data_IF_522273051334
#
_entry.id   IF_522273051334
#
_cell.length_a   1.000
_cell.length_b   1.000
_cell.length_c   1.000
_cell.angle_alpha   90.00
_cell.angle_beta   90.00
_cell.angle_gamma   90.00
#
_symmetry.space_group_name_H-M   'P 1'
#
loop_
_entity.id
_entity.type
_entity.pdbx_description
1 polymer ?
#
# COMPACT_ATOMS: atom_id res chain seq x y z
N UNK A 1 32.42 -14.79 -3.59
CA UNK A 1 32.56 -14.28 -1.88
C UNK A 1 30.97 -14.40 -1.41
N UNK A 2 30.74 -15.40 -0.72
CA UNK A 2 29.39 -14.86 0.30
C UNK A 2 29.66 -14.20 1.87
N UNK A 3 29.47 -12.77 1.25
CA UNK A 3 29.61 -11.73 2.67
C UNK A 3 28.53 -11.50 2.61
N UNK A 4 28.28 -11.35 4.26
CA UNK A 4 27.36 -11.39 5.41
C UNK A 4 26.63 -12.82 5.99
N UNK A 5 27.08 -14.05 5.48
CA UNK A 5 26.12 -15.06 6.08
C UNK A 5 26.58 -15.78 7.28
N UNK A 6 28.02 -14.79 7.95
CA UNK A 6 28.16 -15.04 8.90
C UNK A 6 28.47 -17.42 9.51
N UNK A 7 28.60 -18.13 8.45
CA UNK A 7 28.16 -19.26 8.54
C UNK A 7 27.09 -19.73 8.31
N UNK A 8 25.93 -19.61 8.05
CA UNK A 8 24.57 -19.84 7.83
C UNK A 8 24.33 -19.96 6.59
N UNK A 9 24.03 -21.14 5.28
CA UNK A 9 23.95 -21.36 4.62
C UNK A 9 22.46 -20.52 3.95
N UNK A 10 21.73 -20.29 5.02
CA UNK A 10 19.80 -19.82 4.84
C UNK A 10 20.14 -18.18 4.33
N UNK A 11 21.18 -17.62 5.10
CA UNK A 11 21.64 -16.36 4.87
C UNK A 11 23.13 -15.97 3.50
N UNK A 12 23.20 -16.88 2.68
CA UNK A 12 23.45 -16.97 1.34
C UNK A 12 22.56 -16.12 -0.09
N UNK A 13 21.46 -16.46 0.06
CA UNK A 13 20.28 -16.32 -0.68
C UNK A 13 19.48 -14.76 0.34
N UNK A 14 20.08 -14.48 1.40
CA UNK A 14 19.57 -13.14 2.10
C UNK A 14 18.46 -13.38 2.98
N UNK A 15 18.14 -12.34 3.66
CA UNK A 15 16.64 -12.39 4.35
C UNK A 15 15.54 -12.31 3.27
N UNK A 16 14.43 -13.34 3.90
CA UNK A 16 13.56 -12.94 2.97
C UNK A 16 12.44 -11.55 3.66
N UNK A 17 12.26 -10.89 2.17
CA UNK A 17 11.27 -9.47 2.55
C UNK A 17 10.00 -9.53 3.13
N UNK A 18 9.49 -10.67 2.63
CA UNK A 18 7.63 -10.94 3.34
C UNK A 18 7.68 -10.94 5.22
N UNK A 19 8.34 -11.40 5.74
CA UNK A 19 8.88 -11.59 7.09
C UNK A 19 9.13 -10.24 8.16
N UNK A 20 9.99 -9.46 6.77
CA UNK A 20 10.68 -8.17 7.26
C UNK A 20 8.81 -7.46 6.81
N UNK A 21 8.34 -7.23 5.93
CA UNK A 21 7.26 -6.39 5.64
C UNK A 21 6.06 -6.53 6.73
N UNK A 22 6.03 -7.73 6.83
CA UNK A 22 4.92 -8.28 8.09
C UNK A 22 5.49 -7.68 9.64
N UNK A 23 6.39 -7.64 9.79
CA UNK A 23 7.57 -7.89 11.01
C UNK A 23 7.09 -5.64 10.94
N UNK A 24 8.03 -4.64 10.07
CA UNK A 24 7.68 -3.67 10.26
C UNK A 24 6.22 -2.88 9.61
N UNK A 25 5.70 -3.22 8.41
CA UNK A 25 4.17 -2.79 8.14
C UNK A 25 2.79 -3.40 9.17
N UNK A 26 3.09 -5.02 9.25
CA UNK A 26 1.55 -5.13 9.54
C UNK A 26 1.54 -5.44 11.23
N UNK A 27 3.02 -5.76 11.79
CA UNK A 27 2.38 -5.82 13.23
C UNK A 27 2.47 -4.46 14.11
N UNK A 28 2.82 -3.11 13.73
CA UNK A 28 2.50 -1.95 14.52
C UNK A 28 1.06 -1.87 14.03
N UNK A 29 0.50 -1.49 12.94
CA UNK A 29 -0.83 -1.90 12.29
C UNK A 29 -1.85 -2.46 12.99
N UNK A 30 -1.46 -3.87 13.46
CA UNK A 30 -2.26 -4.81 14.21
C UNK A 30 -2.34 -4.22 16.07
N UNK A 31 -1.14 -4.11 16.48
CA UNK A 31 -1.29 -3.02 17.89
C UNK A 31 -2.09 -1.96 17.97
N UNK A 32 -1.60 -0.46 16.92
CA UNK A 32 -2.75 0.57 16.72
C UNK A 32 -4.15 0.05 16.65
N UNK A 33 -4.50 -1.14 16.02
CA UNK A 33 -5.99 -1.89 15.33
C UNK A 33 -6.19 -2.42 16.85
N UNK A 34 -5.33 -2.91 17.45
CA UNK A 34 -5.84 -3.59 18.89
C UNK A 34 -6.28 -2.66 20.21
N UNK A 35 -5.09 -1.36 20.25
CA UNK A 35 -5.33 -0.54 21.26
C UNK A 35 -6.55 0.31 20.68
N UNK A 36 -7.04 0.53 19.31
CA UNK A 36 -8.01 1.60 19.22
C UNK A 36 -9.40 1.36 20.09
N UNK A 37 -9.51 1.58 21.28
CA UNK A 37 -11.34 1.53 21.87
C UNK A 37 -12.27 1.95 20.93
N UNK A 38 -12.13 3.26 19.99
CA UNK A 38 -13.38 3.71 19.36
C UNK A 38 -13.94 2.74 18.82
N UNK A 39 -15.16 2.49 18.89
CA UNK A 39 -16.13 1.56 18.69
C UNK A 39 -17.02 2.19 18.14
N UNK A 40 -17.09 3.46 17.10
CA UNK A 40 -17.23 4.18 16.13
C UNK A 40 -17.85 3.40 15.19
N UNK A 41 -19.01 2.48 15.46
CA UNK A 41 -19.74 1.63 14.78
C UNK A 41 -21.49 2.45 14.33
N UNK A 42 -21.18 3.50 13.67
CA UNK A 42 -22.19 3.53 12.64
C UNK A 42 -22.21 2.93 11.21
N UNK A 43 -23.48 1.94 11.81
CA UNK A 43 -24.12 1.16 10.55
C UNK A 43 -24.93 2.28 10.53
N UNK A 44 -24.95 2.73 8.88
CA UNK A 44 -25.82 3.34 8.65
C UNK A 44 -27.38 2.50 7.95
N UNK A 45 -28.43 2.96 8.59
CA UNK A 45 -29.57 1.80 9.01
C UNK A 45 -30.29 2.22 7.22
N UNK A 46 -29.63 2.90 6.41
CA UNK A 46 -30.05 3.72 4.95
C UNK A 46 -29.54 2.91 4.04
N UNK A 47 -30.29 1.60 3.17
CA UNK A 47 -29.80 1.46 1.96
C UNK A 47 -29.98 2.29 1.28
N UNK A 48 -29.76 3.42 0.54
CA UNK A 48 -29.88 3.92 -0.28
C UNK A 48 -29.25 3.09 -2.06
N UNK A 49 -30.41 3.57 -3.08
CA UNK A 49 -29.96 2.72 -4.23
C UNK A 49 -29.63 3.63 -5.21
N UNK A 50 -28.22 2.86 -5.86
CA UNK A 50 -26.86 3.09 -6.43
C UNK A 50 -27.17 4.19 -7.36
N UNK A 51 -28.62 4.40 -8.66
CA UNK A 51 -29.17 4.86 -8.97
C UNK A 51 -29.72 6.77 -8.93
N UNK A 52 -29.91 6.84 -7.19
CA UNK A 52 -30.02 7.76 -6.48
C UNK A 52 -28.30 8.04 -6.26
N UNK A 53 -27.52 7.31 -5.82
CA UNK A 53 -26.63 7.81 -5.26
C UNK A 53 -25.56 8.16 -6.72
N UNK A 54 -25.75 8.14 -7.84
CA UNK A 54 -25.52 8.07 -9.15
C UNK A 54 -26.09 9.75 -10.03
N UNK A 55 -27.52 9.20 -9.85
CA UNK A 55 -28.02 10.86 -10.05
C UNK A 55 -27.19 12.36 -9.53
N UNK A 56 -27.14 12.29 -8.31
CA UNK A 56 -26.92 13.37 -7.30
C UNK A 56 -25.47 13.16 -7.53
N UNK A 57 -24.17 12.31 -7.64
CA UNK A 57 -23.09 12.57 -8.10
C UNK A 57 -23.28 13.77 -9.17
N UNK A 58 -23.14 12.89 -10.70
CA UNK A 58 -23.43 13.74 -11.80
C UNK A 58 -24.32 15.06 -11.59
N UNK A 59 -25.31 15.42 -10.83
CA UNK A 59 -26.00 16.60 -10.69
C UNK A 59 -25.07 17.65 -10.10
N UNK A 60 -24.28 17.17 -8.53
CA UNK A 60 -24.14 18.23 -7.42
C UNK A 60 -22.53 17.95 -7.29
N UNK A 61 -22.07 16.97 -7.52
CA UNK A 61 -20.69 16.52 -6.95
C UNK A 61 -19.43 16.59 -8.03
N UNK A 62 -19.64 16.66 -9.36
CA UNK A 62 -18.81 16.70 -10.39
C UNK A 62 -17.33 18.05 -9.88
N UNK A 63 -18.24 19.05 -9.85
CA UNK A 63 -17.08 20.35 -9.82
C UNK A 63 -16.17 19.90 -8.28
N UNK A 64 -16.47 19.65 -7.40
CA UNK A 64 -16.11 19.12 -5.91
C UNK A 64 -15.17 17.55 -6.51
N UNK A 65 -15.48 16.91 -7.18
CA UNK A 65 -15.24 15.82 -7.56
C UNK A 65 -13.88 16.06 -7.88
N UNK A 66 -14.01 16.92 -9.45
CA UNK A 66 -12.97 17.47 -10.37
C UNK A 66 -11.33 17.92 -8.95
N UNK A 67 -11.93 19.00 -8.38
CA UNK A 67 -11.21 20.01 -6.99
C UNK A 67 -10.58 18.88 -6.55
N UNK A 68 -11.08 18.03 -6.17
CA UNK A 68 -10.60 16.79 -4.85
C UNK A 68 -9.62 15.99 -6.15
N UNK A 69 -9.37 16.16 -7.10
CA UNK A 69 -8.59 14.99 -7.95
C UNK A 69 -7.73 15.72 -8.33
N UNK A 70 -8.04 17.23 -8.48
CA UNK A 70 -6.42 18.12 -8.50
C UNK A 70 -5.73 18.40 -7.40
N UNK A 71 -6.08 18.29 -5.90
CA UNK A 71 -5.53 18.49 -4.76
C UNK A 71 -4.91 17.27 -4.75
N UNK A 72 -5.77 16.17 -4.55
CA UNK A 72 -5.17 14.89 -4.46
C UNK A 72 -3.63 14.43 -5.18
N UNK A 73 -4.03 14.70 -6.90
CA UNK A 73 -3.00 14.81 -7.39
C UNK A 73 -1.89 15.75 -7.21
N UNK A 74 -2.06 16.53 -6.27
CA UNK A 74 -0.90 17.44 -6.28
C UNK A 74 0.19 16.83 -4.94
N UNK A 75 -0.91 16.71 -3.96
CA UNK A 75 -0.51 16.44 -3.01
C UNK A 75 0.10 14.59 -2.65
N UNK A 76 -0.39 14.08 -3.99
CA UNK A 76 -0.23 12.70 -4.56
C UNK A 76 1.31 12.02 -3.92
N UNK A 77 2.22 13.32 -4.79
CA UNK A 77 3.83 13.50 -4.61
C UNK A 77 4.30 14.05 -3.13
N UNK A 78 3.47 13.63 -2.12
CA UNK A 78 4.18 14.02 -0.89
C UNK A 78 4.47 12.20 0.00
N UNK A 79 5.53 12.02 0.65
CA UNK A 79 6.18 10.92 0.74
C UNK A 79 5.20 10.42 2.02
N UNK A 80 4.93 8.88 2.37
CA UNK A 80 4.46 8.78 3.13
C UNK A 80 3.13 9.43 4.35
N UNK A 81 2.67 10.76 3.32
CA UNK A 81 1.18 11.29 4.27
C UNK A 81 0.50 11.75 3.11
N UNK A 82 0.45 11.24 1.97
CA UNK A 82 -0.09 11.63 0.65
C UNK A 82 -1.71 11.31 0.56
N UNK A 83 -1.92 10.04 0.74
CA UNK A 83 -3.77 10.31 1.18
C UNK A 83 -4.29 10.80 2.31
N UNK A 84 -3.64 10.62 3.58
CA UNK A 84 -3.96 11.52 4.68
C UNK A 84 -4.18 13.40 4.44
N UNK A 85 -2.90 13.88 3.55
CA UNK A 85 -2.48 14.87 3.42
C UNK A 85 -3.87 15.47 2.13
N UNK A 86 -3.94 14.80 1.38
CA UNK A 86 -5.07 15.11 -0.04
C UNK A 86 -6.51 15.03 0.75
N UNK A 87 -7.01 14.23 1.29
CA UNK A 87 -7.98 13.48 1.90
C UNK A 87 -8.20 15.03 2.92
N UNK A 88 -7.63 15.61 3.93
CA UNK A 88 -8.21 16.47 4.63
C UNK A 88 -7.72 17.99 3.94
N UNK A 89 -6.80 18.41 3.03
CA UNK A 89 -6.82 19.10 2.36
C UNK A 89 -8.12 19.67 1.46
N UNK A 90 -8.30 18.78 0.85
CA UNK A 90 -9.51 18.77 -0.29
C UNK A 90 -10.91 18.79 0.79
N UNK A 91 -11.01 18.16 2.01
CA UNK A 91 -12.34 18.60 2.81
C UNK A 91 -12.51 19.78 3.17
N UNK A 92 -10.79 20.15 3.72
CA UNK A 92 -11.05 21.71 4.72
C UNK A 92 -10.92 22.97 3.44
N UNK A 93 -10.74 22.75 2.05
CA UNK A 93 -11.49 23.55 0.47
C UNK A 93 -12.54 23.25 0.71
N UNK A 94 -13.40 22.13 0.49
CA UNK A 94 -14.50 22.13 -0.05
C UNK A 94 -15.59 22.50 1.39
N UNK A 95 -15.02 22.74 2.53
CA UNK A 95 -15.73 22.32 3.57
C UNK A 95 -16.02 24.30 3.69
N UNK A 96 -15.12 24.95 3.21
CA UNK A 96 -14.82 26.44 3.29
C UNK A 96 -15.75 26.92 1.92
N UNK A 97 -15.87 26.21 0.65
CA UNK A 97 -16.17 26.41 -0.47
C UNK A 97 -18.09 26.25 -0.38
N UNK A 98 -18.07 24.89 0.65
CA UNK A 98 -20.06 24.69 0.58
C UNK A 98 -19.90 23.88 1.75
N UNK A 99 -20.03 24.55 2.72
CA UNK A 99 -20.08 24.20 4.64
C UNK A 99 -21.49 24.02 4.55
N UNK A 100 -22.23 23.61 3.71
CA UNK A 100 -23.81 23.63 3.60
C UNK A 100 -24.07 22.49 3.37
N UNK A 101 -23.29 21.50 1.95
CA UNK A 101 -23.04 19.94 2.11
C UNK A 101 -21.97 18.91 2.02
N UNK A 102 -22.47 18.49 2.94
CA UNK A 102 -21.25 17.45 3.46
C UNK A 102 -20.97 16.82 2.02
N UNK A 103 -22.17 16.23 1.82
CA UNK A 103 -22.19 15.03 0.77
C UNK A 103 -20.61 15.55 -0.51
N UNK A 104 -21.34 17.19 -1.00
CA UNK A 104 -19.93 17.62 -1.04
C UNK A 104 -17.99 17.57 -0.70
N UNK A 105 -18.46 17.78 0.64
CA UNK A 105 -17.38 17.83 1.31
C UNK A 105 -16.53 16.21 0.93
N UNK A 106 -17.64 14.97 1.43
CA UNK A 106 -16.97 13.64 1.28
C UNK A 106 -16.29 13.37 0.48
N UNK A 107 -17.12 13.54 -1.26
CA UNK A 107 -16.71 13.35 -2.51
C UNK A 107 -15.40 13.95 -2.81
N UNK A 108 -15.23 15.26 -2.35
CA UNK A 108 -14.03 16.03 -2.66
C UNK A 108 -12.84 15.32 -1.79
N UNK A 109 -13.52 14.76 -0.92
CA UNK A 109 -12.03 13.59 0.19
C UNK A 109 -11.76 12.71 -0.91
N UNK A 110 -13.05 12.29 -0.93
CA UNK A 110 -12.74 10.54 -1.32
C UNK A 110 -11.95 10.82 -3.19
N UNK A 111 -12.26 11.57 -3.41
CA UNK A 111 -11.70 12.03 -4.60
C UNK A 111 -10.20 12.21 -5.03
N UNK A 112 -10.01 13.02 -3.70
CA UNK A 112 -8.29 13.73 -3.60
C UNK A 112 -7.63 12.26 -2.83
N UNK A 113 -8.17 11.70 -1.98
CA UNK A 113 -7.65 10.22 -1.96
C UNK A 113 -7.19 9.10 -2.98
N UNK A 114 -7.90 8.85 -3.85
CA UNK A 114 -7.99 8.27 -4.92
C UNK A 114 -7.16 8.51 -6.40
N UNK A 115 -7.30 9.88 -6.37
CA UNK A 115 -6.32 9.80 -7.13
C UNK A 115 -4.75 10.30 -6.22
N UNK A 116 -4.62 11.10 -5.26
CA UNK A 116 -3.44 11.16 -4.79
C UNK A 116 -2.95 9.86 -4.80
N UNK A 117 -3.65 8.37 -4.15
CA UNK A 117 -2.86 7.11 -4.28
C UNK A 117 -2.47 6.71 -5.84
N UNK A 118 -3.05 7.47 -6.93
CA UNK A 118 -2.46 7.41 -8.30
C UNK A 118 -1.65 7.93 -8.33
N UNK A 119 -1.13 9.18 -7.93
CA UNK A 119 -0.46 10.35 -8.10
C UNK A 119 1.40 9.59 -7.23
N UNK A 120 0.80 8.93 -6.02
CA UNK A 120 1.84 8.28 -5.20
C UNK A 120 2.66 7.47 -6.14
N UNK A 121 2.29 6.82 -7.10
CA UNK A 121 2.78 5.69 -7.77
C UNK A 121 3.50 6.18 -8.83
N UNK A 122 3.57 7.47 -9.22
CA UNK A 122 4.42 8.53 -10.80
C UNK A 122 6.05 7.95 -10.20
N UNK A 123 6.45 8.47 -8.68
CA UNK A 123 7.73 8.19 -8.16
C UNK A 123 8.71 6.99 -8.38
N UNK A 124 7.48 5.94 -8.16
CA UNK A 124 7.89 4.70 -8.36
C UNK A 124 7.88 4.13 -9.48
N UNK A 125 7.30 4.40 -10.60
CA UNK A 125 7.17 4.34 -12.04
C UNK A 125 8.04 4.90 -13.15
N UNK A 126 8.64 5.90 -12.48
CA UNK A 126 9.60 7.24 -13.35
C UNK A 126 10.97 6.90 -13.21
N UNK A 127 11.24 6.69 -11.42
CA UNK A 127 12.77 6.72 -11.01
C UNK A 127 13.12 5.31 -10.26
N UNK A 128 11.98 4.87 -9.85
CA UNK A 128 12.16 3.22 -8.67
C UNK A 128 12.08 3.67 -7.45
N UNK A 129 11.72 4.84 -6.98
CA UNK A 129 11.78 5.25 -5.93
C UNK A 129 10.32 5.15 -5.25
N UNK A 130 9.92 3.76 -4.14
CA UNK A 130 8.56 3.48 -3.32
C UNK A 130 8.34 4.62 -2.23
N UNK A 131 7.32 5.59 -2.70
CA UNK A 131 7.14 6.64 -1.01
C UNK A 131 6.17 6.02 -0.02
N UNK A 132 5.12 5.07 -0.37
CA UNK A 132 4.50 4.52 0.49
C UNK A 132 4.71 3.11 0.71
N UNK A 133 4.45 2.74 1.90
CA UNK A 133 4.47 1.13 2.02
C UNK A 133 3.32 0.10 1.23
N UNK A 134 2.90 0.45 0.49
CA UNK A 134 2.08 -0.45 -0.76
C UNK A 134 2.90 -0.32 -1.82
N UNK A 135 3.73 0.30 -2.19
CA UNK A 135 4.85 0.87 -3.35
C UNK A 135 5.24 0.19 -3.40
N UNK A 136 6.11 -0.33 -1.56
CA UNK A 136 7.21 -1.31 -1.65
C UNK A 136 7.23 -2.79 -2.15
N UNK A 137 5.45 -3.06 -1.88
CA UNK A 137 5.19 -4.66 -2.43
C UNK A 137 5.39 -4.46 -4.12
N UNK A 138 4.56 -3.45 -4.56
CA UNK A 138 4.57 -3.41 -6.14
C UNK A 138 5.81 -3.14 -6.90
N UNK A 139 7.32 -2.83 -6.12
CA UNK A 139 8.34 -2.10 -6.55
C UNK A 139 9.19 -3.87 -6.68
N UNK A 140 8.52 -5.22 -5.31
CA UNK A 140 9.69 -6.39 -5.41
C UNK A 140 8.55 -7.06 -6.52
N UNK A 141 7.10 -6.69 -6.60
CA UNK A 141 6.79 -7.40 -7.91
C UNK A 141 7.24 -7.11 -8.90
N UNK A 142 7.10 -5.67 -9.33
CA UNK A 142 7.66 -5.35 -10.86
C UNK A 142 9.34 -5.50 -10.78
N UNK A 143 10.13 -5.71 -9.99
CA UNK A 143 11.66 -6.85 -10.14
C UNK A 143 11.55 -7.84 -10.33
N UNK A 144 10.84 -8.69 -9.57
CA UNK A 144 10.64 -9.90 -9.91
C UNK A 144 9.87 -10.11 -10.99
N UNK A 145 9.22 -9.36 -12.33
CA UNK A 145 9.21 -9.40 -13.24
C UNK A 145 9.62 -9.21 -14.28
N UNK A 146 10.93 -9.15 -14.18
CA UNK A 146 11.95 -8.15 -15.03
C UNK A 146 11.84 -6.87 -15.31
N UNK A 147 10.88 -6.19 -14.31
CA UNK A 147 11.59 -4.54 -14.36
C UNK A 147 12.38 -4.07 -13.18
N UNK A 148 13.30 -3.17 -14.14
CA UNK A 148 14.03 -2.47 -13.45
C UNK A 148 14.29 -0.94 -14.00
N UNK A 149 13.87 0.00 -12.97
CA UNK A 149 14.51 1.54 -13.31
C UNK A 149 15.44 1.79 -13.10
N UNK A 150 16.69 1.15 -12.78
CA UNK A 150 18.03 1.56 -12.69
C UNK A 150 18.82 0.84 -14.21
N UNK A 151 18.40 0.45 -15.08
CA UNK A 151 18.81 -0.72 -16.25
C UNK A 151 18.54 0.82 -17.35
N UNK A 152 18.76 1.99 -17.28
CA UNK A 152 18.97 2.55 -18.17
C UNK A 152 19.24 2.86 -19.71
N UNK A 153 19.51 1.69 -19.93
CA UNK A 153 20.03 0.88 -21.20
C UNK A 153 18.65 -0.04 -22.45
N UNK A 154 17.86 -0.28 -21.32
CA UNK A 154 16.32 -0.94 -21.73
C UNK A 154 15.43 -0.07 -21.46
N UNK A 155 15.58 1.59 -21.46
CA UNK A 155 14.00 2.01 -21.18
C UNK A 155 12.86 1.42 -22.05
N UNK A 156 12.88 1.53 -23.44
CA UNK A 156 12.02 0.85 -24.49
C UNK A 156 11.18 -0.07 -23.43
N UNK A 157 11.85 -1.25 -23.32
CA UNK A 157 11.41 -2.76 -22.57
C UNK A 157 10.59 -2.26 -21.19
N UNK A 158 11.36 -1.36 -20.34
CA UNK A 158 10.50 -1.10 -19.51
C UNK A 158 9.49 -0.12 -19.16
N UNK A 159 9.35 0.87 -20.44
CA UNK A 159 7.95 1.17 -21.00
C UNK A 159 6.93 0.22 -21.35
N UNK A 160 7.24 -0.73 -21.88
CA UNK A 160 6.77 -1.97 -22.94
C UNK A 160 6.57 -2.37 -21.36
N UNK A 161 7.01 -2.99 -20.62
CA UNK A 161 6.29 -4.06 -19.30
C UNK A 161 5.48 -3.24 -18.55
N UNK A 162 5.48 -1.54 -18.20
CA UNK A 162 4.61 -1.19 -17.74
C UNK A 162 3.68 -0.76 -18.26
N UNK A 163 3.63 -0.17 -19.82
CA UNK A 163 2.17 -0.39 -20.21
C UNK A 163 1.91 -1.17 -21.67
N UNK A 164 2.65 -2.28 -21.49
CA UNK A 164 2.08 -3.46 -22.45
C UNK A 164 1.14 -4.86 -21.39
N UNK A 165 2.17 -4.60 -20.10
CA UNK A 165 1.60 -5.86 -19.15
C UNK A 165 1.11 -4.81 -18.01
N UNK A 166 1.33 -3.94 -17.18
CA UNK A 166 0.77 -3.80 -15.86
C UNK A 166 -0.04 -3.18 -16.22
N UNK A 167 -0.24 -2.27 -17.27
CA UNK A 167 -1.56 -0.78 -17.35
C UNK A 167 -3.00 -1.80 -17.36
N UNK A 168 -3.05 -2.88 -18.71
CA UNK A 168 -4.30 -3.23 -19.04
C UNK A 168 -4.43 -4.31 -17.75
N UNK A 169 -3.74 -4.70 -16.54
CA UNK A 169 -4.30 -5.61 -15.13
C UNK A 169 -4.81 -4.69 -14.34
N UNK A 170 -3.78 -3.26 -13.86
CA UNK A 170 -4.10 -2.11 -13.24
C UNK A 170 -5.55 -2.18 -13.86
N UNK A 171 -6.36 -1.80 -15.02
CA UNK A 171 -7.25 -0.89 -15.07
C UNK A 171 -8.49 -2.41 -15.42
N UNK A 172 -8.11 -3.53 -15.33
CA UNK A 172 -8.90 -4.69 -15.20
C UNK A 172 -9.39 -5.06 -13.51
N UNK A 173 -8.32 -4.98 -12.84
CA UNK A 173 -8.50 -5.29 -11.53
C UNK A 173 -8.95 -3.97 -10.45
N UNK A 174 -8.57 -2.37 -11.31
CA UNK A 174 -9.54 -1.00 -10.60
C UNK A 174 -11.48 -1.87 -11.49
N UNK A 175 -11.78 -1.76 -12.50
CA UNK A 175 -12.88 -2.48 -12.65
C UNK A 175 -13.27 -3.24 -11.91
N UNK A 176 -12.83 -4.33 -11.61
CA UNK A 176 -13.25 -5.59 -10.68
C UNK A 176 -13.84 -4.72 -9.77
N UNK A 177 -12.73 -4.06 -8.82
CA UNK A 177 -12.81 -3.39 -8.27
C UNK A 177 -13.51 -2.55 -7.52
N UNK A 178 -14.21 -1.94 -8.43
CA UNK A 178 -15.37 -0.72 -8.82
C UNK A 178 -16.66 -1.72 -8.47
N UNK A 179 -16.82 -3.04 -9.38
CA UNK A 179 -17.82 -3.74 -9.22
C UNK A 179 -18.03 -4.21 -8.13
N UNK A 180 -16.79 -4.66 -7.87
CA UNK A 180 -17.69 -5.81 -6.05
C UNK A 180 -17.35 -4.69 -4.94
N UNK A 181 -16.56 -4.04 -4.73
CA UNK A 181 -16.48 -2.72 -3.90
C UNK A 181 -18.04 -1.85 -3.65
N UNK A 182 -18.94 -2.04 -4.59
CA UNK A 182 -20.60 -1.52 -3.78
C UNK A 182 -21.31 -2.97 -3.26
N UNK A 183 -21.70 -4.05 -4.01
CA UNK A 183 -22.00 -5.03 -2.70
C UNK A 183 -21.40 -5.19 -1.46
N UNK A 184 -19.84 -5.37 -1.55
CA UNK A 184 -19.36 -5.63 -0.45
C UNK A 184 -19.00 -4.74 0.83
N UNK A 185 -18.80 -3.56 0.41
CA UNK A 185 -19.08 -2.42 1.34
C UNK A 185 -20.03 -2.86 2.55
N UNK A 186 -20.93 -3.24 2.38
CA UNK A 186 -22.25 -3.52 3.33
C UNK A 186 -21.99 -4.96 4.42
N UNK A 187 -21.75 -5.66 3.64
CA UNK A 187 -20.71 -7.26 3.95
C UNK A 187 -20.01 -6.95 4.89
N UNK A 188 -18.78 -6.23 4.38
CA UNK A 188 -17.45 -6.04 4.81
C UNK A 188 -17.81 -5.23 6.36
N UNK A 189 -18.02 -3.85 6.30
CA UNK A 189 -18.82 -3.54 7.32
C UNK A 189 -19.54 -4.18 8.74
N UNK A 190 -20.14 -5.18 8.48
CA UNK A 190 -20.41 -6.37 9.30
C UNK A 190 -19.73 -7.02 9.75
N UNK A 191 -19.02 -7.45 8.88
CA UNK A 191 -17.68 -8.37 9.04
C UNK A 191 -16.76 -7.67 10.03
N UNK A 192 -16.57 -6.14 9.98
CA UNK A 192 -15.42 -5.34 10.72
C UNK A 192 -16.07 -5.26 11.92
N UNK A 193 -17.22 -4.56 12.37
CA UNK A 193 -18.26 -4.52 13.41
C UNK A 193 -18.53 -5.84 14.36
N UNK A 194 -18.47 -6.75 13.94
CA UNK A 194 -18.86 -8.19 14.51
C UNK A 194 -17.75 -8.55 15.39
N UNK A 195 -16.40 -8.83 15.43
CA UNK A 195 -15.74 -8.85 16.35
C UNK A 195 -14.35 -8.24 15.78
N UNK A 196 -13.65 -7.33 15.88
CA UNK A 196 -12.56 -6.76 15.88
C UNK A 196 -11.34 -7.83 16.38
N UNK A 197 -11.58 -8.32 17.50
CA UNK A 197 -10.43 -9.27 17.79
C UNK A 197 -10.70 -11.08 16.92
N UNK A 198 -11.61 -11.15 16.62
CA UNK A 198 -12.55 -12.06 15.38
C UNK A 198 -11.03 -11.62 13.93
N UNK A 199 -11.38 -10.75 13.93
CA UNK A 199 -11.07 -10.20 12.42
C UNK A 199 -9.15 -10.13 12.77
N UNK A 200 -8.53 -9.54 13.85
CA UNK A 200 -6.91 -9.27 13.96
C UNK A 200 -6.78 -10.64 14.32
N UNK A 201 -7.62 -11.94 14.52
CA UNK A 201 -6.92 -13.15 14.75
C UNK A 201 -6.79 -13.70 13.18
N UNK A 202 -8.02 -13.71 12.39
CA UNK A 202 -7.97 -14.09 11.03
C UNK A 202 -6.79 -13.34 10.08
N UNK A 203 -6.24 -12.09 10.76
CA UNK A 203 -5.41 -11.76 9.62
C UNK A 203 -4.26 -12.13 10.14
N UNK A 204 -3.54 -12.24 11.70
CA UNK A 204 -2.54 -12.82 11.68
C UNK A 204 -2.41 -14.71 11.31
N UNK A 205 -3.23 -15.14 11.88
CA UNK A 205 -3.50 -16.38 10.99
C UNK A 205 -3.00 -16.45 9.48
N UNK A 206 -3.67 -15.61 8.59
CA UNK A 206 -3.28 -15.46 7.38
C UNK A 206 -1.98 -15.26 7.01
N UNK A 207 -1.61 -14.13 7.54
CA UNK A 207 -0.29 -13.69 7.81
C UNK A 207 1.16 -14.85 7.80
N UNK A 208 0.51 -15.79 9.01
CA UNK A 208 1.29 -16.52 9.41
C UNK A 208 1.98 -18.11 8.46
N UNK A 209 0.04 -18.28 7.95
CA UNK A 209 0.45 -18.98 6.90
C UNK A 209 0.69 -19.04 5.68
N UNK A 210 0.56 -17.38 5.02
CA UNK A 210 1.47 -17.37 4.19
C UNK A 210 2.85 -16.84 4.60
N UNK A 211 3.26 -16.93 5.29
CA UNK A 211 5.01 -16.80 5.66
C UNK A 211 5.51 -18.26 5.84
N UNK A 212 4.52 -18.95 6.26
CA UNK A 212 5.27 -20.36 6.44
C UNK A 212 5.06 -21.27 4.54
N UNK A 213 3.78 -20.90 4.02
CA UNK A 213 4.02 -21.53 2.33
C UNK A 213 4.79 -20.57 1.90
N UNK A 214 5.17 -19.36 1.83
CA UNK A 214 6.54 -19.00 1.20
C UNK A 214 7.67 -19.93 1.72
N UNK A 215 8.27 -19.79 2.76
CA UNK A 215 8.91 -20.70 3.42
C UNK A 215 9.18 -21.96 2.82
N UNK A 216 8.06 -22.40 2.88
CA UNK A 216 8.22 -23.98 2.00
C UNK A 216 8.57 -23.99 0.76
N UNK A 217 7.84 -23.02 -0.21
CA UNK A 217 8.38 -22.73 -1.73
C UNK A 217 9.98 -22.17 -2.05
N UNK A 218 10.61 -21.44 -0.71
CA UNK A 218 11.84 -21.36 -1.28
C UNK A 218 12.76 -22.49 -0.33
N UNK A 219 12.24 -23.16 0.19
CA UNK A 219 13.30 -24.66 1.16
C UNK A 219 13.92 -24.67 2.65
N UNK A 220 13.63 -23.04 3.28
CA UNK A 220 14.12 -22.05 4.13
C UNK A 220 13.32 -22.19 5.21
N UNK A 221 11.97 -22.68 5.28
CA UNK A 221 10.60 -22.60 6.41
C UNK A 221 11.03 -22.43 7.92
N UNK A 222 12.42 -23.00 8.62
CA UNK A 222 12.69 -22.68 10.00
C UNK A 222 13.21 -20.72 9.53
N UNK A 223 14.16 -20.88 8.82
CA UNK A 223 14.88 -19.72 8.03
C UNK A 223 13.61 -18.39 8.17
N UNK A 224 12.85 -18.83 7.44
CA UNK A 224 11.74 -17.71 7.61
C UNK A 224 10.55 -17.17 8.35
N UNK A 225 10.41 -18.56 9.34
CA UNK A 225 9.91 -18.25 11.07
C UNK A 225 10.95 -17.54 12.16
N UNK A 226 11.75 -18.32 11.75
CA UNK A 226 12.91 -16.99 12.37
C UNK A 226 12.86 -15.80 12.74
N UNK A 227 12.99 -15.26 10.87
CA UNK A 227 13.05 -13.96 10.54
C UNK A 227 11.61 -13.30 10.77
N UNK A 228 10.51 -13.87 10.86
CA UNK A 228 8.89 -13.77 11.12
C UNK A 228 8.79 -13.04 12.32
N UNK A 229 9.41 -14.22 13.33
CA UNK A 229 9.65 -13.63 15.01
C UNK A 229 10.37 -12.51 15.41
N UNK A 230 11.71 -12.58 14.86
CA UNK A 230 12.52 -11.48 14.92
C UNK A 230 12.25 -10.03 14.24
N UNK A 231 11.20 -10.09 13.11
CA UNK A 231 11.64 -8.39 12.95
C UNK A 231 9.61 -8.17 13.52
N UNK A 232 8.91 -9.45 13.69
CA UNK A 232 7.44 -9.14 14.14
C UNK A 232 7.92 -8.39 15.74
N UNK A 233 8.52 -8.87 16.38
CA UNK A 233 9.19 -8.46 17.65
C UNK A 233 10.02 -7.12 17.79
N UNK A 234 10.85 -6.67 16.49
CA UNK A 234 11.55 -5.49 16.04
C UNK A 234 10.57 -4.47 16.06
N UNK A 235 9.52 -4.68 14.97
CA UNK A 235 7.79 -4.17 14.34
C UNK A 235 7.40 -3.75 16.27
N UNK A 236 7.15 -4.63 16.77
CA UNK A 236 5.76 -4.08 18.10
C UNK A 236 6.85 -3.10 18.80
N UNK A 237 8.62 -2.81 18.61
CA UNK A 237 9.22 -2.29 19.49
C UNK A 237 8.98 -1.13 18.99
N UNK A 238 8.97 -0.82 17.49
CA UNK A 238 9.55 0.29 17.09
C UNK A 238 7.61 0.91 16.67
N UNK A 239 6.51 0.15 16.92
CA UNK A 239 4.95 0.60 16.86
C UNK A 239 4.90 2.53 17.17
N UNK A 240 5.76 3.05 17.58
CA UNK A 240 5.68 4.63 17.36
C UNK A 240 6.03 5.12 16.55
N UNK A 241 7.78 4.69 16.07
CA UNK A 241 7.70 5.19 14.72
C UNK A 241 7.64 5.15 13.52
N UNK A 242 8.06 5.58 12.42
CA UNK A 242 7.76 5.22 11.17
C UNK A 242 8.49 4.42 10.38
N UNK A 243 8.32 3.25 10.04
CA UNK A 243 9.16 2.03 10.03
C UNK A 243 9.24 2.13 8.12
N UNK A 244 8.77 2.67 7.82
CA UNK A 244 8.36 3.05 5.93
C UNK A 244 10.25 2.90 5.53
N UNK A 245 10.81 4.15 6.22
CA UNK A 245 12.53 3.81 5.53
C UNK A 245 13.71 2.43 5.98
N UNK A 246 13.12 1.88 6.61
CA UNK A 246 13.81 1.07 7.16
C UNK A 246 13.46 -0.44 5.86
N UNK A 247 12.14 -0.29 5.64
CA UNK A 247 11.80 -1.59 4.74
C UNK A 247 12.46 -0.98 3.23
N UNK A 248 12.31 0.34 3.22
CA UNK A 248 12.88 0.74 2.01
C UNK A 248 14.16 0.64 1.70
N UNK A 249 15.11 0.94 2.87
CA UNK A 249 16.46 1.07 2.56
C UNK A 249 16.92 -1.13 2.56
N UNK A 250 16.02 -1.55 3.22
CA UNK A 250 16.24 -3.25 3.06
C UNK A 250 16.36 -3.60 1.57
N UNK A 251 15.05 -3.25 0.96
CA UNK A 251 14.58 -3.26 -0.52
C UNK A 251 16.02 -2.75 -1.42
N UNK A 252 16.21 -1.07 -1.12
CA UNK A 252 16.67 -0.94 -2.70
C UNK A 252 18.06 -1.04 -2.27
N UNK A 253 18.78 -1.46 -0.93
CA UNK A 253 20.24 -1.82 -0.34
C UNK A 253 21.15 -2.52 -1.53
N UNK A 254 20.42 -3.57 -1.65
CA UNK A 254 21.23 -4.30 -2.91
C UNK A 254 21.51 -3.58 -4.24
N UNK A 255 19.98 -3.12 -4.39
CA UNK A 255 20.23 -2.59 -5.84
C UNK A 255 21.06 -1.57 -6.43
N UNK A 256 21.23 -0.79 -4.65
CA UNK A 256 21.64 0.41 -4.81
C UNK A 256 23.48 0.27 -4.93
N UNK A 257 23.51 -0.81 -4.01
CA UNK A 257 25.49 -1.15 -3.82
C UNK A 257 25.65 -1.72 -5.20
N UNK A 258 24.59 -2.54 -5.74
CA UNK A 258 24.43 -3.20 -7.31
C UNK A 258 25.39 -2.15 -8.49
N UNK A 259 24.69 -1.03 -8.52
CA UNK A 259 24.64 0.25 -8.95
C UNK A 259 26.04 0.77 -8.63
N UNK A 260 26.92 1.40 -7.28
CA UNK A 260 27.51 2.32 -7.01
C UNK A 260 28.70 1.14 -7.44
N UNK A 261 28.65 -0.48 -7.36
CA UNK A 261 29.84 -0.66 -7.51
C UNK A 261 30.52 -0.81 -9.25
N UNK A 262 28.96 -0.95 -10.13
CA UNK A 262 29.38 -0.86 -11.44
C UNK A 262 29.80 0.50 -11.45
N UNK A 263 29.86 1.32 -11.22
CA UNK A 263 29.63 2.93 -11.40
C UNK A 263 31.69 3.13 -10.84
N UNK A 264 32.29 2.16 -10.33
CA UNK A 264 33.41 2.59 -9.10
C UNK A 264 34.21 1.90 -10.33
N UNK A 265 33.60 0.29 -10.73
CA UNK A 265 34.84 -0.35 -11.99
C UNK A 265 34.79 0.43 -13.13
N UNK A 266 34.00 1.23 -13.90
CA UNK A 266 34.15 2.04 -14.62
C UNK A 266 34.85 3.53 -14.76
#
# INVERSE_FOLDING_TARGET
DFRFTFGFESLQFGIPLIPVLIGFLIVPTIVKMYQSNKSDSFLPAISIPFQKVFAYFTKKCIPSAVRGSVIGYICGFVPGVSTVLSTNASYSLEKKLKPLRPGNQLVASETANNSGQFASMLPLLLIGIPITGSEIILYSFLVDAGWSPFQFDNIEYNVDIIFKNIVPWFVLVNIIGLIVAWPMAKQILKIFTANKHITIAILVLFMLLLNTYLGILDYRVWFWSICLIVFSALGFLMKKYETIPLIFMFILGNDIEGVFYRQLII
#
